data_IF_393470634815
#
_entry.id   IF_393470634815
#
_cell.length_a   1.000
_cell.length_b   1.000
_cell.length_c   1.000
_cell.angle_alpha   90.00
_cell.angle_beta   90.00
_cell.angle_gamma   90.00
#
_symmetry.space_group_name_H-M   'P 1'
#
loop_
_entity.id
_entity.type
_entity.pdbx_description
1 polymer ?
#
# COMPACT_ATOMS: atom_id res chain seq x y z
N UNK A 1 -59.46 -62.20 -6.25
CA UNK A 1 -59.33 -61.48 -7.32
C UNK A 1 -61.34 -60.86 -7.17
N UNK A 2 -61.24 -59.18 -7.05
CA UNK A 2 -60.12 -58.22 -7.57
C UNK A 2 -60.06 -57.11 -6.67
N UNK A 3 -60.02 -55.63 -6.99
CA UNK A 3 -58.58 -54.96 -6.73
C UNK A 3 -58.61 -53.78 -6.21
N UNK A 4 -57.16 -53.01 -6.23
CA UNK A 4 -56.72 -51.80 -6.05
C UNK A 4 -57.15 -50.62 -5.50
N UNK A 5 -56.07 -50.30 -4.42
CA UNK A 5 -55.16 -48.99 -4.61
C UNK A 5 -55.65 -47.59 -4.29
N UNK A 6 -55.13 -47.49 -3.18
CA UNK A 6 -55.02 -45.83 -3.42
C UNK A 6 -54.52 -45.60 -2.15
N UNK A 7 -52.88 -44.88 -2.68
CA UNK A 7 -52.06 -43.73 -2.20
C UNK A 7 -52.25 -43.77 -0.56
N UNK A 8 -51.69 -44.09 0.38
CA UNK A 8 -51.08 -42.83 1.72
C UNK A 8 -50.27 -41.98 1.05
N UNK A 9 -50.36 -40.63 1.12
CA UNK A 9 -51.17 -40.34 2.38
C UNK A 9 -49.55 -40.10 3.47
N UNK A 10 -49.24 -38.82 3.88
CA UNK A 10 -48.40 -37.89 4.70
C UNK A 10 -48.82 -39.04 5.88
N UNK A 11 -48.20 -39.57 6.75
CA UNK A 11 -48.05 -39.23 8.10
C UNK A 11 -46.87 -39.16 9.10
N UNK A 12 -46.52 -37.85 9.35
CA UNK A 12 -45.18 -37.87 10.56
C UNK A 12 -46.15 -38.26 11.77
N UNK A 13 -45.65 -39.12 12.73
CA UNK A 13 -45.18 -38.43 13.54
C UNK A 13 -43.77 -38.93 14.18
N UNK A 14 -42.82 -38.00 15.02
CA UNK A 14 -42.52 -38.07 16.46
C UNK A 14 -41.12 -38.39 17.10
N UNK A 15 -40.76 -38.08 18.25
CA UNK A 15 -39.35 -37.00 18.61
C UNK A 15 -38.46 -38.85 18.88
N UNK A 16 -37.68 -38.72 18.08
CA UNK A 16 -36.30 -39.74 17.98
C UNK A 16 -35.28 -39.57 17.62
N UNK A 17 -34.63 -38.71 19.30
CA UNK A 17 -33.08 -38.81 19.19
C UNK A 17 -32.15 -38.57 17.75
N UNK A 18 -31.72 -37.02 18.05
CA UNK A 18 -30.27 -36.57 17.64
C UNK A 18 -29.44 -37.70 17.68
N UNK A 19 -29.39 -38.25 16.69
CA UNK A 19 -27.97 -39.32 16.73
C UNK A 19 -27.02 -38.04 16.33
N UNK A 20 -25.90 -37.55 16.65
CA UNK A 20 -24.65 -36.16 16.36
C UNK A 20 -23.92 -37.43 15.12
N UNK A 21 -24.00 -36.62 13.95
CA UNK A 21 -22.95 -37.00 13.44
C UNK A 21 -21.74 -36.78 13.96
N UNK A 22 -21.25 -37.88 14.02
CA UNK A 22 -19.93 -38.34 14.17
C UNK A 22 -19.00 -37.46 13.77
N UNK A 23 -17.89 -36.74 14.58
CA UNK A 23 -16.93 -36.24 14.58
C UNK A 23 -16.15 -36.18 13.13
N UNK A 24 -16.72 -36.14 12.01
CA UNK A 24 -15.32 -36.00 10.83
C UNK A 24 -14.46 -35.80 11.17
N UNK A 25 -13.47 -36.06 10.75
CA UNK A 25 -11.96 -34.91 11.30
C UNK A 25 -12.01 -33.94 10.20
N UNK A 26 -12.12 -33.20 10.89
CA UNK A 26 -11.37 -31.75 10.22
C UNK A 26 -9.89 -31.87 9.18
N UNK A 27 -9.99 -32.00 8.34
CA UNK A 27 -8.94 -32.35 7.17
C UNK A 27 -7.70 -31.08 7.33
N UNK A 28 -6.98 -31.59 8.44
CA UNK A 28 -5.68 -30.68 8.56
C UNK A 28 -4.82 -30.89 7.47
N UNK A 29 -5.14 -31.91 6.60
CA UNK A 29 -3.85 -32.41 5.91
C UNK A 29 -3.74 -31.31 4.69
N UNK A 30 -5.27 -30.43 3.99
CA UNK A 30 -4.46 -29.39 2.88
C UNK A 30 -4.08 -28.18 3.73
N UNK A 31 -3.49 -27.66 4.69
CA UNK A 31 -3.18 -26.61 4.91
C UNK A 31 -1.19 -26.76 5.15
N UNK A 32 -0.93 -28.27 5.05
CA UNK A 32 0.54 -28.32 5.10
C UNK A 32 1.13 -27.98 3.87
N UNK A 33 0.82 -28.75 2.44
CA UNK A 33 0.95 -28.62 1.12
C UNK A 33 1.04 -26.45 0.73
N UNK A 34 -0.04 -26.17 1.63
CA UNK A 34 -0.27 -25.13 0.97
C UNK A 34 0.87 -23.83 1.71
N UNK A 35 1.17 -24.33 2.76
CA UNK A 35 2.94 -23.53 3.42
C UNK A 35 3.69 -24.14 2.55
N UNK A 36 4.35 -25.38 1.86
CA UNK A 36 5.41 -26.08 1.42
C UNK A 36 6.14 -25.28 0.09
N UNK A 37 5.22 -24.81 -0.51
CA UNK A 37 5.65 -24.13 -1.77
C UNK A 37 5.81 -22.76 -1.80
N UNK A 38 5.21 -21.79 -1.11
CA UNK A 38 5.92 -20.26 -0.56
C UNK A 38 7.09 -20.78 0.59
N UNK A 39 7.24 -21.95 1.26
CA UNK A 39 8.62 -22.26 1.61
C UNK A 39 9.48 -22.44 1.27
N UNK A 40 9.29 -22.88 -0.13
CA UNK A 40 10.14 -23.37 -1.22
C UNK A 40 11.11 -22.04 -1.77
N UNK A 41 9.98 -21.39 -1.80
CA UNK A 41 10.86 -20.01 -2.57
C UNK A 41 10.90 -18.79 -1.64
N UNK A 42 10.92 -19.06 -0.31
CA UNK A 42 11.71 -18.45 0.93
C UNK A 42 12.71 -19.15 1.04
N UNK A 43 13.55 -20.02 0.40
CA UNK A 43 14.66 -20.46 0.99
C UNK A 43 15.94 -19.75 0.31
N UNK A 44 16.81 -19.41 1.06
CA UNK A 44 18.07 -18.69 0.87
C UNK A 44 18.70 -19.50 -0.63
N UNK A 45 18.74 -20.79 -0.33
CA UNK A 45 19.49 -21.44 -2.12
C UNK A 45 18.87 -21.27 -3.05
N UNK A 46 17.09 -21.36 -3.09
CA UNK A 46 16.83 -20.39 -4.16
C UNK A 46 17.19 -19.02 -4.11
N UNK A 47 18.05 -18.02 -3.86
CA UNK A 47 18.35 -16.92 -4.35
C UNK A 47 19.55 -16.80 -4.20
N UNK A 48 20.54 -18.02 -4.17
CA UNK A 48 21.97 -18.27 -4.04
C UNK A 48 22.44 -16.78 -3.15
N UNK A 49 21.46 -17.31 -1.92
CA UNK A 49 22.03 -16.49 -0.90
C UNK A 49 23.15 -17.16 0.18
N UNK A 50 24.42 -16.36 -0.14
CA UNK A 50 25.39 -16.60 1.19
C UNK A 50 25.25 -16.62 2.31
N UNK A 51 25.51 -17.23 3.30
CA UNK A 51 25.71 -16.68 4.82
C UNK A 51 26.13 -15.87 5.14
N UNK A 52 27.58 -16.26 4.76
CA UNK A 52 28.97 -15.41 4.69
C UNK A 52 28.82 -13.72 4.21
N UNK A 53 27.97 -13.74 3.38
CA UNK A 53 26.99 -12.05 3.07
C UNK A 53 26.66 -11.17 4.06
N UNK A 54 26.02 -11.65 4.83
CA UNK A 54 25.70 -11.81 6.01
C UNK A 54 26.39 -11.45 7.64
N UNK A 55 27.93 -12.21 7.72
CA UNK A 55 28.48 -12.33 8.74
C UNK A 55 29.02 -11.01 9.65
N UNK A 56 28.91 -9.91 8.90
CA UNK A 56 28.78 -8.94 9.95
C UNK A 56 27.80 -8.26 10.42
N UNK A 57 26.15 -8.63 10.22
CA UNK A 57 25.37 -8.30 10.74
C UNK A 57 24.90 -8.65 11.87
N UNK A 58 24.86 -7.32 13.17
CA UNK A 58 25.08 -7.64 14.41
C UNK A 58 23.81 -7.60 14.67
N UNK A 59 23.09 -8.50 15.43
CA UNK A 59 22.06 -8.70 16.37
C UNK A 59 20.62 -7.25 16.68
N UNK A 60 21.34 -6.78 16.75
CA UNK A 60 20.82 -4.66 17.25
C UNK A 60 20.45 -4.62 15.63
N UNK A 61 20.67 -4.84 14.62
CA UNK A 61 20.22 -4.34 12.95
C UNK A 61 19.08 -5.05 12.67
N UNK A 62 19.06 -6.82 12.77
CA UNK A 62 18.24 -7.39 12.47
C UNK A 62 17.19 -6.98 13.92
N UNK A 63 17.42 -6.85 15.21
CA UNK A 63 16.35 -6.39 15.67
C UNK A 63 15.18 -5.67 15.15
N UNK A 64 16.35 -4.27 14.81
CA UNK A 64 15.73 -3.16 14.04
C UNK A 64 14.78 -3.00 12.78
N UNK A 65 15.00 -4.28 12.24
CA UNK A 65 14.66 -4.62 10.70
C UNK A 65 12.82 -5.57 10.94
N UNK A 66 12.69 -5.74 12.33
CA UNK A 66 11.11 -6.20 12.75
C UNK A 66 10.18 -5.19 12.10
N UNK A 67 8.71 -5.63 11.63
CA UNK A 67 7.90 -5.46 10.87
C UNK A 67 7.33 -4.26 11.34
N UNK A 68 6.80 -4.10 13.28
CA UNK A 68 7.08 -2.99 14.28
C UNK A 68 7.80 -1.50 13.92
N UNK A 69 9.46 -1.84 13.98
CA UNK A 69 9.81 -0.93 13.84
C UNK A 69 10.01 -0.20 12.53
N UNK A 70 9.88 -0.78 11.68
CA UNK A 70 9.57 -0.25 10.01
C UNK A 70 8.43 0.25 9.91
N UNK A 71 7.28 -0.15 10.45
CA UNK A 71 5.92 0.25 10.58
C UNK A 71 6.12 1.53 11.21
N UNK A 72 6.93 1.82 12.52
CA UNK A 72 6.66 3.19 13.16
C UNK A 72 7.81 4.15 12.56
N UNK A 73 8.37 3.41 11.04
CA UNK A 73 9.16 4.19 10.32
C UNK A 73 8.56 5.07 8.93
N UNK A 74 7.32 4.22 8.57
CA UNK A 74 6.81 4.54 7.89
C UNK A 74 5.25 5.36 7.97
N UNK A 75 4.91 4.91 8.75
CA UNK A 75 3.07 5.25 9.45
C UNK A 75 3.33 5.44 10.47
N UNK A 76 2.06 6.47 10.71
CA UNK A 76 2.05 7.18 12.20
C UNK A 76 3.52 7.84 13.01
N UNK A 77 4.00 8.27 11.83
CA UNK A 77 5.88 9.28 11.93
C UNK A 77 5.76 10.37 13.29
N UNK A 78 6.45 10.57 13.97
CA UNK A 78 6.58 12.09 14.81
C UNK A 78 6.07 12.92 13.96
N UNK A 79 5.68 14.02 14.70
CA UNK A 79 5.65 15.73 13.73
C UNK A 79 6.50 16.24 13.19
N UNK A 80 7.66 15.75 13.92
CA UNK A 80 9.42 16.64 13.51
C UNK A 80 10.15 15.57 12.87
N UNK A 81 9.76 15.12 12.01
CA UNK A 81 10.04 13.92 11.49
C UNK A 81 10.43 14.83 10.56
N UNK A 82 11.20 14.28 8.95
CA UNK A 82 11.76 14.80 7.77
C UNK A 82 10.94 13.64 6.65
N UNK A 83 10.90 14.04 5.38
CA UNK A 83 10.32 13.49 4.45
C UNK A 83 8.44 13.15 4.29
N UNK A 84 8.09 13.05 5.26
CA UNK A 84 6.43 12.65 5.75
C UNK A 84 5.27 13.86 5.43
N UNK A 85 4.36 13.14 4.82
CA UNK A 85 3.43 13.98 4.32
C UNK A 85 2.07 13.40 5.72
N UNK A 86 1.22 14.31 5.85
CA UNK A 86 0.17 14.48 6.72
C UNK A 86 -0.58 13.31 5.43
N UNK A 87 -1.35 12.71 5.52
CA UNK A 87 -2.57 12.02 4.99
C UNK A 87 -4.07 11.95 6.04
N UNK A 88 -5.11 12.17 5.54
CA UNK A 88 -6.50 11.92 6.74
C UNK A 88 -6.86 10.74 5.99
N UNK A 89 -6.52 9.42 6.76
CA UNK A 89 -7.30 7.92 6.66
C UNK A 89 -8.67 8.22 7.08
N UNK A 90 -9.37 7.52 6.27
CA UNK A 90 -10.96 7.47 6.61
C UNK A 90 -11.18 5.95 6.98
N UNK A 91 -10.82 5.94 8.18
CA UNK A 91 -11.27 4.79 9.10
C UNK A 91 -12.59 5.16 9.35
N UNK A 92 -13.48 4.18 8.85
CA UNK A 92 -14.66 3.66 9.07
C UNK A 92 -15.08 3.87 10.61
N UNK A 93 -14.08 3.34 11.49
CA UNK A 93 -14.60 3.59 12.80
C UNK A 93 -13.98 5.03 13.85
N UNK A 94 -13.54 5.53 13.04
CA UNK A 94 -12.51 6.48 13.82
C UNK A 94 -12.74 7.86 13.15
N UNK A 95 -12.90 9.43 13.61
CA UNK A 95 -12.56 10.42 13.37
C UNK A 95 -11.25 10.37 12.55
N UNK A 96 -11.04 11.69 11.50
CA UNK A 96 -10.44 11.67 10.37
C UNK A 96 -9.04 12.21 11.18
N UNK A 97 -8.41 10.78 11.87
CA UNK A 97 -6.89 11.24 12.68
C UNK A 97 -5.82 11.19 11.32
N UNK A 98 -4.97 12.78 11.62
CA UNK A 98 -3.80 12.99 10.60
C UNK A 98 -3.11 11.94 11.34
N UNK A 99 -2.77 11.33 10.08
CA UNK A 99 -1.58 9.95 9.88
C UNK A 99 -0.38 10.99 9.26
N UNK A 100 0.91 10.73 9.74
CA UNK A 100 1.86 11.20 9.24
C UNK A 100 3.53 9.39 8.24
N UNK A 101 2.82 9.75 7.32
CA UNK A 101 3.12 8.79 5.70
C UNK A 101 4.72 9.15 5.57
N UNK A 102 5.75 8.35 5.66
CA UNK A 102 6.58 8.30 5.29
C UNK A 102 6.88 8.46 3.63
N UNK A 103 7.57 8.73 3.03
CA UNK A 103 7.60 9.21 1.50
C UNK A 103 8.94 8.88 0.35
N UNK A 104 8.65 8.01 -0.66
CA UNK A 104 9.70 8.58 -0.95
C UNK A 104 10.51 9.87 -1.70
N UNK A 105 11.73 9.80 -2.12
CA UNK A 105 12.56 11.35 -2.59
C UNK A 105 11.38 11.59 -3.78
N UNK A 106 11.09 10.60 -4.47
CA UNK A 106 10.21 10.69 -5.96
C UNK A 106 8.63 10.95 -5.57
N UNK A 107 7.79 10.70 -4.69
CA UNK A 107 7.04 11.07 -4.25
C UNK A 107 6.57 12.12 -3.19
N UNK A 108 7.32 12.28 -2.80
CA UNK A 108 7.55 13.59 -1.43
C UNK A 108 7.07 14.55 -1.57
N UNK A 109 7.83 15.22 -3.08
CA UNK A 109 7.97 16.86 -4.27
C UNK A 109 6.18 16.56 -5.07
N UNK A 110 5.70 15.45 -5.14
CA UNK A 110 4.46 15.35 -5.50
C UNK A 110 3.13 15.85 -4.66
N UNK A 111 3.09 15.69 -3.61
CA UNK A 111 2.14 15.66 -2.67
C UNK A 111 2.35 16.44 -1.22
N UNK A 112 3.86 16.91 -0.84
CA UNK A 112 3.84 17.78 0.00
C UNK A 112 3.51 18.79 0.21
N UNK A 113 3.60 19.86 -0.82
CA UNK A 113 2.76 20.79 -1.18
C UNK A 113 1.35 21.11 -1.10
N UNK A 114 0.55 22.00 -0.34
CA UNK A 114 -0.84 22.13 -0.19
C UNK A 114 -1.66 22.18 -1.54
N UNK A 115 -2.42 21.94 -2.32
CA UNK A 115 -2.78 22.42 -3.22
C UNK A 115 -3.47 23.80 -3.46
N UNK A 116 -4.47 24.20 -2.37
CA UNK A 116 -4.50 25.79 -1.46
C UNK A 116 -3.64 26.72 -2.02
N UNK A 117 -2.65 26.44 -1.20
CA UNK A 117 -1.03 27.86 -1.17
C UNK A 117 -0.94 27.29 -2.30
N UNK A 118 -0.48 26.42 -3.32
CA UNK A 118 -0.36 26.55 -4.96
C UNK A 118 -0.81 27.65 -5.63
N UNK A 119 -2.29 27.20 -5.59
CA UNK A 119 -3.12 28.31 -6.36
C UNK A 119 -2.76 29.44 -6.14
N UNK A 120 -3.16 30.03 -4.41
CA UNK A 120 -3.12 31.20 -4.25
C UNK A 120 -1.52 32.07 -4.54
N UNK A 121 -0.67 31.14 -4.37
CA UNK A 121 0.69 31.58 -4.71
C UNK A 121 0.81 32.03 -6.09
N UNK A 122 0.18 31.27 -6.79
CA UNK A 122 0.91 31.19 -8.42
C UNK A 122 -0.55 32.59 -8.73
N UNK A 123 -1.13 32.51 -8.09
CA UNK A 123 -2.40 33.91 -8.47
C UNK A 123 -1.71 35.23 -7.68
N UNK A 124 -1.20 35.20 -6.84
CA UNK A 124 -0.30 36.27 -6.14
C UNK A 124 0.97 36.24 -7.16
N UNK A 125 1.70 35.42 -7.86
CA UNK A 125 2.62 36.16 -8.82
C UNK A 125 1.96 36.35 -10.04
N UNK A 126 1.20 35.83 -10.65
CA UNK A 126 0.20 36.24 -11.77
C UNK A 126 -0.18 37.76 -11.74
N UNK A 127 -0.68 38.15 -10.21
CA UNK A 127 -1.14 39.40 -10.26
C UNK A 127 0.41 40.69 -9.98
N UNK A 128 1.27 40.14 -9.45
CA UNK A 128 2.24 40.89 -9.48
C UNK A 128 3.40 41.26 -10.54
N UNK A 129 2.81 40.03 -11.47
CA UNK A 129 3.91 40.73 -12.71
C UNK A 129 2.68 41.83 -14.13
N UNK A 130 1.69 41.78 -13.39
CA UNK A 130 0.78 42.69 -14.37
C UNK A 130 1.40 43.65 -14.30
N UNK A 131 1.74 44.94 -15.07
CA UNK A 131 2.02 46.26 -14.83
C UNK A 131 0.82 47.23 -14.94
N UNK A 132 -0.37 47.17 -15.18
CA UNK A 132 -1.53 48.00 -15.10
C UNK A 132 -2.87 47.58 -14.00
N UNK A 133 -2.86 48.29 -13.46
CA UNK A 133 -3.91 47.90 -12.18
C UNK A 133 -5.14 49.03 -12.47
N UNK A 134 -5.15 49.23 -14.10
CA UNK A 134 -6.35 49.74 -14.69
C UNK A 134 -7.41 48.96 -14.86
N UNK A 135 -7.30 47.69 -15.18
CA UNK A 135 -8.13 46.74 -15.81
C UNK A 135 -8.21 45.37 -14.38
N UNK A 136 -8.55 46.07 -13.44
CA UNK A 136 -8.59 44.88 -12.32
C UNK A 136 -9.22 43.71 -12.27
N UNK A 137 -10.58 43.58 -12.84
CA UNK A 137 -10.97 42.14 -13.34
C UNK A 137 -10.53 41.31 -13.91
N UNK A 138 -10.42 42.01 -15.37
CA UNK A 138 -9.66 40.96 -16.22
C UNK A 138 -8.25 40.14 -15.47
N UNK A 139 -8.04 41.36 -14.74
CA UNK A 139 -5.75 40.35 -13.92
C UNK A 139 -6.43 39.50 -13.24
N UNK A 140 -7.38 39.72 -12.62
CA UNK A 140 -8.12 39.11 -11.33
C UNK A 140 -8.73 37.64 -11.76
N UNK A 141 -9.09 37.84 -13.00
CA UNK A 141 -9.73 36.87 -13.78
C UNK A 141 -8.38 36.08 -14.40
N UNK A 142 -7.90 36.03 -15.05
CA UNK A 142 -6.77 35.68 -15.57
C UNK A 142 -5.41 34.96 -14.44
N UNK A 143 -5.31 35.89 -13.31
CA UNK A 143 -4.67 35.26 -12.20
C UNK A 143 -5.20 34.29 -11.49
N UNK A 144 -6.75 34.00 -11.40
CA UNK A 144 -7.26 32.97 -10.78
C UNK A 144 -7.46 31.63 -12.10
N UNK A 145 -7.28 32.21 -13.00
CA UNK A 145 -7.03 30.78 -14.44
C UNK A 145 -5.50 30.37 -14.42
N UNK A 146 -4.93 31.38 -14.05
CA UNK A 146 -3.53 30.65 -14.19
C UNK A 146 -3.22 29.60 -12.63
N UNK A 147 -3.90 29.96 -11.25
CA UNK A 147 -3.83 29.45 -10.34
C UNK A 147 -4.55 27.95 -10.53
N UNK A 148 -5.74 28.07 -11.53
CA UNK A 148 -6.22 26.84 -11.52
C UNK A 148 -5.58 25.93 -12.88
N UNK A 149 -4.96 26.74 -13.75
CA UNK A 149 -3.93 25.47 -14.65
C UNK A 149 -2.70 25.12 -13.57
N UNK A 150 -2.58 25.92 -12.61
CA UNK A 150 -0.80 25.16 -11.93
C UNK A 150 -1.42 23.87 -10.77
N UNK A 151 -2.70 24.01 -10.69
CA UNK A 151 -3.34 22.87 -9.43
C UNK A 151 -3.90 22.01 -10.56
N UNK A 152 -4.42 22.16 -11.94
CA UNK A 152 -4.65 21.37 -12.85
C UNK A 152 -3.33 20.09 -13.08
N UNK A 153 -1.96 21.07 -13.75
CA UNK A 153 -0.59 20.28 -14.14
C UNK A 153 -0.64 19.41 -12.91
N UNK A 154 -0.55 20.06 -11.42
CA UNK A 154 -0.25 19.00 -10.29
C UNK A 154 -1.20 17.93 -9.97
N UNK A 155 -2.74 18.20 -10.32
CA UNK A 155 -3.54 16.86 -10.45
C UNK A 155 -3.16 16.14 -11.41
N UNK A 156 -2.71 16.26 -12.50
CA UNK A 156 -2.42 15.37 -13.84
C UNK A 156 -1.20 14.44 -13.22
N UNK A 157 -0.03 15.25 -12.75
CA UNK A 157 0.80 14.72 -12.24
C UNK A 157 1.07 13.66 -10.83
N UNK A 158 -0.04 13.67 -10.10
CA UNK A 158 -0.13 12.75 -9.02
C UNK A 158 -1.09 11.92 -9.64
N UNK A 159 -2.50 12.16 -10.31
CA UNK A 159 -3.59 11.05 -10.85
C UNK A 159 -1.84 9.90 -11.86
N UNK A 160 -1.77 10.67 -12.43
CA UNK A 160 -0.71 9.73 -13.05
C UNK A 160 0.83 8.76 -12.16
N UNK A 161 1.24 9.54 -11.07
CA UNK A 161 1.73 8.86 -10.62
C UNK A 161 0.69 7.44 -9.74
N UNK A 162 -0.25 8.18 -8.87
CA UNK A 162 -1.52 7.15 -8.75
C UNK A 162 -1.61 6.15 -9.58
N UNK A 163 -2.39 5.88 -10.61
CA UNK A 163 -2.40 5.38 -11.75
C UNK A 163 -1.83 4.55 -12.01
N UNK A 164 -0.32 4.83 -12.79
CA UNK A 164 0.85 3.99 -13.20
C UNK A 164 1.47 3.11 -12.24
N UNK A 165 1.96 3.47 -11.21
CA UNK A 165 2.66 3.51 -10.11
C UNK A 165 1.69 2.80 -9.27
N UNK A 166 1.46 3.20 -8.20
CA UNK A 166 0.27 2.97 -6.70
C UNK A 166 -0.56 1.74 -7.14
N UNK A 167 -1.31 2.43 -7.42
CA UNK A 167 -2.70 1.69 -7.94
C UNK A 167 -2.37 0.14 -8.55
N UNK A 168 -1.48 -0.17 -9.50
CA UNK A 168 -0.98 -1.43 -9.75
C UNK A 168 0.20 -1.90 -8.76
N UNK A 169 0.58 -1.11 -8.20
CA UNK A 169 1.55 -1.78 -7.61
C UNK A 169 0.61 -2.56 -6.43
N UNK A 170 0.04 -1.78 -5.53
CA UNK A 170 -1.17 -1.98 -4.65
C UNK A 170 -2.00 -3.43 -5.24
N UNK A 171 -2.35 -3.12 -6.18
CA UNK A 171 -3.04 -4.80 -6.63
C UNK A 171 -2.13 -6.10 -7.02
N UNK A 172 -1.33 -5.82 -7.26
CA UNK A 172 -0.42 -6.46 -7.52
C UNK A 172 0.04 -7.22 -6.13
N UNK A 173 0.63 -6.60 -5.24
CA UNK A 173 0.66 -7.04 -4.30
C UNK A 173 -0.33 -7.85 -3.30
N UNK A 174 -1.06 -7.30 -3.06
CA UNK A 174 -2.95 -7.83 -3.18
C UNK A 174 -2.68 -9.13 -3.52
N UNK A 175 -2.51 -9.38 -5.24
CA UNK A 175 -2.72 -10.61 -5.79
C UNK A 175 -1.89 -11.73 -5.38
N UNK A 176 -0.54 -11.23 -4.72
CA UNK A 176 0.19 -11.76 -4.45
C UNK A 176 0.38 -12.62 -2.99
N UNK A 177 -0.63 -11.65 -2.25
CA UNK A 177 -0.66 -12.03 -1.02
C UNK A 177 -1.51 -13.25 -0.68
N UNK A 178 -2.88 -12.78 -1.54
CA UNK A 178 -3.87 -14.00 -1.37
C UNK A 178 -3.61 -15.70 -2.33
N UNK A 179 -2.19 -15.23 -3.56
CA UNK A 179 -2.23 -16.74 -4.01
C UNK A 179 -0.84 -17.09 -3.28
N UNK A 180 -0.30 -16.57 -1.93
CA UNK A 180 0.65 -16.92 -1.39
C UNK A 180 -0.08 -17.67 -0.16
N UNK A 181 -1.49 -16.91 0.31
CA UNK A 181 -2.19 -17.67 1.17
C UNK A 181 -3.39 -19.23 0.76
N UNK A 182 -2.72 -19.29 -0.68
CA UNK A 182 -4.40 -20.28 -1.42
C UNK A 182 -3.14 -21.39 -1.67
N UNK A 183 -3.43 -22.87 -1.73
CA UNK A 183 -2.48 -24.05 -2.81
C UNK A 183 -2.46 -23.86 -4.26
N UNK A 184 -3.19 -22.80 -4.53
CA UNK A 184 -3.08 -22.03 -6.25
C UNK A 184 -1.11 -21.28 -6.45
N UNK A 185 -0.86 -20.90 -5.56
CA UNK A 185 0.91 -20.75 -5.88
C UNK A 185 1.77 -22.44 -6.79
N UNK A 186 1.42 -23.16 -6.21
CA UNK A 186 1.66 -24.49 -6.56
C UNK A 186 1.89 -24.87 -8.14
N UNK A 187 0.35 -23.82 -8.51
CA UNK A 187 -0.04 -24.21 -9.62
C UNK A 187 0.93 -23.67 -10.61
N UNK A 188 1.47 -22.35 -10.48
CA UNK A 188 1.95 -21.04 -10.91
C UNK A 188 3.72 -21.60 -11.31
N UNK A 189 4.39 -21.60 -12.47
CA UNK A 189 5.87 -21.98 -12.90
C UNK A 189 6.41 -20.92 -11.69
N UNK A 190 7.34 -21.57 -11.46
CA UNK A 190 8.59 -21.42 -10.41
C UNK A 190 9.22 -19.86 -10.75
N UNK A 191 9.54 -20.03 -12.16
CA UNK A 191 9.87 -18.55 -12.74
C UNK A 191 8.85 -17.60 -12.24
N UNK A 192 7.69 -17.75 -12.41
CA UNK A 192 6.63 -16.45 -12.31
C UNK A 192 6.55 -16.04 -11.17
N UNK A 193 6.56 -16.77 -9.89
CA UNK A 193 6.98 -17.10 -8.83
C UNK A 193 7.91 -15.96 -8.38
N UNK A 194 9.62 -16.56 -8.76
CA UNK A 194 10.64 -15.73 -8.48
C UNK A 194 10.48 -14.39 -9.11
N UNK A 195 9.60 -14.08 -10.06
CA UNK A 195 9.41 -12.68 -10.82
C UNK A 195 8.87 -11.94 -9.82
N UNK A 196 7.68 -12.62 -9.47
CA UNK A 196 7.32 -11.31 -8.21
C UNK A 196 7.75 -11.46 -6.93
N UNK A 197 8.84 -12.37 -6.01
CA UNK A 197 9.15 -12.24 -5.09
C UNK A 197 10.55 -10.74 -5.31
N UNK A 198 11.11 -11.33 -6.89
CA UNK A 198 12.03 -9.97 -7.29
C UNK A 198 11.67 -9.00 -7.26
N UNK A 199 10.36 -9.08 -8.05
CA UNK A 199 9.68 -7.30 -7.80
C UNK A 199 9.42 -6.83 -6.63
N UNK A 200 8.60 -7.95 -5.06
CA UNK A 200 8.48 -7.32 -4.22
C UNK A 200 9.86 -6.41 -3.58
N UNK A 201 10.75 -7.31 -3.65
CA UNK A 201 12.06 -6.95 -2.99
C UNK A 201 12.03 -5.85 -3.27
N UNK A 202 12.40 -5.94 -4.54
CA UNK A 202 13.32 -4.44 -5.18
C UNK A 202 12.17 -3.33 -5.42
N UNK A 203 11.16 -3.53 -5.85
CA UNK A 203 10.07 -2.48 -5.55
C UNK A 203 9.38 -2.40 -4.50
N UNK A 204 8.94 -2.61 -3.43
CA UNK A 204 8.23 -2.70 -2.96
C UNK A 204 8.98 -2.59 -1.41
N UNK A 205 9.86 -3.62 -1.12
CA UNK A 205 10.56 -3.30 0.39
C UNK A 205 11.46 -2.36 0.05
N UNK A 206 12.48 -2.26 -1.08
CA UNK A 206 13.07 -1.46 -1.59
C UNK A 206 12.24 0.41 -1.44
N UNK A 207 11.32 0.59 -2.07
CA UNK A 207 10.85 1.77 -1.93
C UNK A 207 10.21 1.93 -0.46
N UNK A 208 9.90 1.28 0.56
CA UNK A 208 9.94 1.07 1.73
C UNK A 208 11.10 1.62 2.73
N UNK A 209 11.82 0.85 2.38
CA UNK A 209 13.83 1.52 2.66
C UNK A 209 13.97 2.66 2.49
N UNK A 210 13.85 3.26 0.91
CA UNK A 210 14.35 4.12 0.64
C UNK A 210 13.56 4.86 1.17
N UNK A 211 11.89 5.15 1.63
CA UNK A 211 11.37 6.03 2.74
C UNK A 211 11.25 6.36 3.99
N UNK A 212 12.10 5.35 4.32
CA UNK A 212 12.98 5.36 5.31
C UNK A 212 14.21 5.69 5.75
N UNK A 213 14.71 5.59 4.32
CA UNK A 213 16.34 6.50 4.96
C UNK A 213 15.84 8.09 4.37
N UNK A 214 15.13 8.24 3.36
CA UNK A 214 14.84 9.51 3.60
C UNK A 214 14.27 10.09 4.73
N UNK A 215 13.14 9.67 5.49
CA UNK A 215 13.02 10.41 6.81
C UNK A 215 13.71 10.54 7.75
N UNK A 216 14.58 9.21 7.49
CA UNK A 216 15.70 9.11 9.01
C UNK A 216 16.27 9.81 8.67
N UNK A 217 17.25 10.23 7.52
CA UNK A 217 18.33 10.92 7.30
C UNK A 217 19.51 9.66 6.79
N UNK A 218 19.37 8.46 6.60
CA UNK A 218 20.42 7.21 6.68
C UNK A 218 21.31 7.28 5.69
N UNK A 219 22.64 7.28 5.35
CA UNK A 219 23.77 7.31 4.48
C UNK A 219 23.25 5.87 4.37
N UNK A 220 24.23 6.04 2.94
CA UNK A 220 23.79 4.91 1.70
C UNK A 220 24.70 3.11 2.63
N UNK A 221 25.28 3.30 3.28
CA UNK A 221 25.98 2.30 4.40
C UNK A 221 24.88 1.68 4.57
N UNK A 222 24.14 2.28 5.60
CA UNK A 222 23.38 2.13 6.83
C UNK A 222 21.36 1.68 6.29
N UNK A 223 21.85 2.27 4.96
CA UNK A 223 20.38 1.92 4.32
C UNK A 223 20.77 0.16 3.58
N UNK A 224 22.04 -0.08 3.12
CA UNK A 224 22.31 -1.64 2.88
C UNK A 224 22.33 -2.19 3.75
N UNK A 225 22.69 -1.88 4.90
CA UNK A 225 22.71 -2.34 6.04
C UNK A 225 21.09 -3.30 6.76
N UNK A 226 20.90 -2.46 6.54
CA UNK A 226 18.95 -2.09 7.06
C UNK A 226 18.33 -3.34 5.53
N UNK A 227 18.59 -3.16 4.67
CA UNK A 227 18.52 -3.86 3.61
C UNK A 227 18.62 -5.57 3.80
N UNK A 228 20.45 -5.61 3.94
CA UNK A 228 20.26 -6.76 4.39
C UNK A 228 19.77 -7.57 5.50
N UNK A 229 19.26 -6.53 6.65
CA UNK A 229 18.58 -6.89 7.59
C UNK A 229 17.44 -7.50 7.42
N UNK A 230 16.73 -7.01 6.93
CA UNK A 230 15.62 -7.75 6.32
C UNK A 230 15.63 -8.89 5.48
N UNK A 231 16.17 -9.04 4.67
CA UNK A 231 16.85 -10.04 3.84
C UNK A 231 17.40 -10.81 4.51
N UNK A 232 17.87 -11.23 5.46
CA UNK A 232 18.14 -12.37 6.78
C UNK A 232 17.43 -12.44 7.40
N UNK A 233 15.79 -11.85 7.96
CA UNK A 233 14.67 -11.90 8.61
C UNK A 233 14.30 -12.63 7.67
N UNK A 234 13.94 -12.48 6.29
CA UNK A 234 13.08 -12.65 5.41
C UNK A 234 13.44 -14.49 4.58
N UNK A 235 14.90 -14.17 4.57
CA UNK A 235 15.07 -15.89 4.13
C UNK A 235 16.34 -16.73 5.29
N UNK A 236 16.67 -15.81 6.21
CA UNK A 236 18.07 -17.01 6.82
C UNK A 236 17.03 -16.76 8.30
N UNK A 237 16.56 -15.84 8.59
CA UNK A 237 15.80 -16.52 10.45
C UNK A 237 15.05 -17.72 10.35
N UNK A 238 15.65 -18.90 10.06
CA UNK A 238 14.89 -20.25 10.11
C UNK A 238 14.58 -20.58 11.27
N UNK A 239 14.87 -20.32 12.49
CA UNK A 239 14.57 -21.02 14.37
C UNK A 239 12.90 -20.85 13.98
N UNK A 240 12.49 -21.98 13.85
CA UNK A 240 11.10 -22.82 13.74
C UNK A 240 10.28 -22.29 13.02
N UNK A 241 10.92 -22.07 11.82
CA UNK A 241 10.02 -21.16 10.73
C UNK A 241 9.88 -19.81 10.83
N UNK A 242 10.43 -19.02 11.64
CA UNK A 242 10.30 -18.03 11.52
C UNK A 242 10.18 -16.86 10.28
N UNK A 243 11.42 -17.25 9.43
CA UNK A 243 11.02 -16.35 8.04
C UNK A 243 9.98 -16.68 7.35
N UNK A 244 8.95 -17.24 7.59
CA UNK A 244 7.61 -17.18 6.72
C UNK A 244 7.00 -16.62 7.57
N UNK A 245 6.92 -16.32 9.09
CA UNK A 245 5.87 -15.50 9.62
C UNK A 245 6.75 -13.60 9.31
N UNK A 246 7.79 -13.86 9.41
CA UNK A 246 8.65 -12.75 8.89
C UNK A 246 7.63 -11.93 7.55
N UNK A 247 7.91 -12.95 6.36
CA UNK A 247 7.24 -12.87 5.19
C UNK A 247 5.84 -12.50 5.39
N UNK A 248 4.96 -13.13 5.63
CA UNK A 248 3.81 -12.36 5.91
C UNK A 248 3.94 -11.35 6.75
N UNK A 249 4.00 -10.93 7.77
CA UNK A 249 4.21 -9.44 8.53
C UNK A 249 4.56 -8.48 7.75
N UNK A 250 5.75 -8.31 7.16
CA UNK A 250 6.74 -7.94 5.95
C UNK A 250 5.42 -7.44 4.89
N UNK A 251 4.98 -8.52 4.19
CA UNK A 251 3.48 -7.97 3.30
C UNK A 251 2.48 -7.45 3.56
N UNK A 252 1.88 -7.98 4.98
CA UNK A 252 0.91 -6.84 5.26
C UNK A 252 1.23 -5.69 5.76
N UNK A 253 2.71 -5.44 6.33
CA UNK A 253 2.87 -4.07 6.65
C UNK A 253 3.23 -3.08 4.94
N UNK A 254 3.55 -3.51 3.90
CA UNK A 254 3.77 -3.06 3.00
C UNK A 254 2.59 -2.75 2.14
N UNK A 255 1.61 -4.15 2.47
CA UNK A 255 0.02 -3.56 2.09
C UNK A 255 -0.43 -2.45 2.57
N UNK A 256 -0.52 -2.52 3.79
CA UNK A 256 -1.29 -1.20 4.90
C UNK A 256 -0.26 -0.25 4.48
N UNK A 257 0.75 0.09 4.47
CA UNK A 257 1.35 1.15 3.65
C UNK A 257 1.27 1.66 2.27
N UNK A 258 0.93 0.38 1.55
CA UNK A 258 0.91 1.26 0.02
C UNK A 258 -0.45 1.43 -0.21
N UNK A 259 -1.44 1.27 1.25
CA UNK A 259 -3.02 1.47 0.84
C UNK A 259 -3.21 3.15 1.57
N UNK A 260 -1.86 3.62 2.92
CA UNK A 260 -1.99 4.91 3.07
C UNK A 260 -1.57 5.88 2.26
N UNK A 261 -0.67 5.37 1.12
CA UNK A 261 0.08 6.40 0.10
C UNK A 261 -1.11 6.72 -0.56
N UNK A 262 -2.40 5.49 -1.14
CA UNK A 262 -3.18 5.60 -2.25
C UNK A 262 -3.86 6.20 -1.52
N UNK A 263 -4.38 6.39 0.05
CA UNK A 263 -5.57 7.09 0.03
C UNK A 263 -4.85 8.49 0.38
N UNK A 264 -3.38 9.21 0.09
CA UNK A 264 -2.96 10.03 0.57
C UNK A 264 -3.07 11.35 -0.90
N UNK A 265 -2.74 9.74 -2.23
CA UNK A 265 -2.78 10.58 -3.32
C UNK A 265 -4.29 10.75 -3.88
N UNK A 266 -5.16 10.27 -3.29
CA UNK A 266 -6.33 10.50 -3.75
C UNK A 266 -6.84 11.83 -3.04
N UNK A 267 -6.82 11.51 -1.59
CA UNK A 267 -7.15 13.06 -1.20
C UNK A 267 -6.60 14.11 -1.48
N UNK A 268 -5.22 14.18 -1.76
CA UNK A 268 -4.82 15.22 -2.79
C UNK A 268 -5.09 15.70 -4.01
N UNK A 269 -5.74 15.03 -4.68
CA UNK A 269 -6.65 14.55 -6.32
C UNK A 269 -7.93 15.00 -5.70
N UNK A 270 -8.62 14.83 -4.78
CA UNK A 270 -10.04 15.55 -4.43
C UNK A 270 -9.79 16.66 -4.04
N UNK A 271 -8.43 17.03 -3.17
CA UNK A 271 -8.42 18.87 -2.99
C UNK A 271 -8.32 19.64 -4.30
N UNK A 272 -7.65 18.86 -5.11
CA UNK A 272 -7.60 19.39 -6.26
C UNK A 272 -8.91 20.05 -7.63
N UNK A 273 -9.47 18.81 -7.44
CA UNK A 273 -10.64 18.53 -8.13
C UNK A 273 -11.76 20.07 -7.30
N UNK A 274 -11.60 19.83 -5.88
CA UNK A 274 -12.48 20.90 -5.33
C UNK A 274 -11.77 22.31 -5.11
N UNK A 275 -10.60 22.68 -5.57
CA UNK A 275 -10.20 23.73 -5.67
C UNK A 275 -9.99 24.45 -7.15
N UNK A 276 -10.22 23.33 -8.13
CA UNK A 276 -10.74 23.79 -9.21
C UNK A 276 -11.93 24.35 -9.55
N UNK A 277 -12.85 23.28 -9.12
CA UNK A 277 -14.46 23.65 -8.99
C UNK A 277 -14.81 24.83 -8.50
N UNK A 278 -14.28 25.54 -7.50
CA UNK A 278 -14.51 26.67 -7.10
C UNK A 278 -13.54 27.85 -7.13
N UNK A 279 -12.90 27.67 -7.85
CA UNK A 279 -12.07 28.82 -8.44
C UNK A 279 -11.91 29.11 -10.58
N UNK A 280 -12.55 28.09 -11.02
CA UNK A 280 -13.24 28.08 -12.56
C UNK A 280 -13.88 29.54 -12.27
N UNK A 281 -13.31 30.74 -13.28
CA UNK A 281 -14.54 31.67 -13.56
C UNK A 281 -15.94 30.83 -14.12
N UNK A 282 -16.94 31.36 -13.80
CA UNK A 282 -18.33 31.38 -14.34
C UNK A 282 -17.72 31.66 -15.99
N UNK A 283 -18.22 30.84 -17.05
CA UNK A 283 -18.18 31.54 -18.17
C UNK A 283 -19.60 32.39 -18.21
N UNK A 284 -19.10 33.93 -17.50
CA UNK A 284 -19.49 35.09 -18.34
C UNK A 284 -19.98 34.84 -19.98
N UNK A 285 -21.44 33.95 -20.37
CA UNK A 285 -22.01 34.01 -21.63
C UNK A 285 -21.45 35.32 -22.08
N UNK A 286 -20.88 35.94 -23.10
CA UNK A 286 -20.47 37.12 -23.80
C UNK A 286 -21.60 36.82 -24.78
N UNK A 287 -22.99 37.78 -24.30
CA UNK A 287 -23.90 37.63 -25.83
C UNK A 287 -23.45 39.12 -26.55
#
# INVERSE_FOLDING_TARGET
>A
MPPRSIKHSEARPGPGQMAFPDVGEVPIIHDLDRQNVFAQVAMPEYWGMDLEQYAGLESRAISAATTNRLRSSLIGLPRNSKGFVVGYVANPQMDRSPTYIALTPTEFPLVRGSIQSLGETTVAKVLKSRPDKTDFDNNNAAAQRGGVHAVEGKKIAIERYANTVLGPNHTRLARYIESASNPGLQRRKEISVREDVSWILNNIFGDMLLAIRHVRQWRPEQAELAKKAVEYRLFLDRDHNRHLRNWREMLSLALSYNSHKLALFNDKIAQADYYIQTHTPEETDVE
#
